data_IF_401008838592
#
_entry.id   IF_401008838592
#
_cell.length_a   1.000
_cell.length_b   1.000
_cell.length_c   1.000
_cell.angle_alpha   90.00
_cell.angle_beta   90.00
_cell.angle_gamma   90.00
#
_symmetry.space_group_name_H-M   'P 1'
#
loop_
_entity.id
_entity.type
_entity.pdbx_description
1 polymer ?
#
# COMPACT_ATOMS: atom_id res chain seq x y z
N UNK A 1 25.12 9.88 49.51
CA UNK A 1 25.00 9.07 48.39
C UNK A 1 23.95 8.57 48.64
N UNK A 2 23.10 8.72 48.29
CA UNK A 2 21.62 7.82 47.86
C UNK A 2 21.52 7.89 46.17
N UNK A 3 21.57 6.92 45.28
CA UNK A 3 21.41 6.91 44.02
C UNK A 3 20.33 6.03 44.09
N UNK A 4 18.93 6.59 43.82
CA UNK A 4 18.21 5.37 43.69
C UNK A 4 18.00 5.41 41.77
N UNK A 5 18.13 4.11 42.03
CA UNK A 5 17.56 3.41 41.01
C UNK A 5 16.36 3.09 40.49
N UNK A 6 15.51 3.84 40.11
CA UNK A 6 14.57 3.72 39.50
C UNK A 6 14.80 3.12 38.44
N UNK A 7 13.94 1.41 38.29
CA UNK A 7 14.24 0.61 37.27
C UNK A 7 12.63 0.94 36.72
N UNK A 8 12.37 1.86 35.97
CA UNK A 8 11.04 2.04 35.13
C UNK A 8 11.14 0.41 34.12
N UNK A 9 10.25 -0.16 34.56
CA UNK A 9 10.07 -1.40 33.97
C UNK A 9 8.82 -0.59 32.69
N UNK A 10 9.11 -0.59 31.56
CA UNK A 10 8.83 -0.20 30.32
C UNK A 10 7.49 -1.61 29.97
N UNK A 11 6.43 -1.56 30.46
CA UNK A 11 5.19 -2.63 30.20
C UNK A 11 4.53 -2.26 28.90
N UNK A 12 5.39 -2.93 27.83
CA UNK A 12 5.22 -3.01 26.89
C UNK A 12 3.40 -3.54 26.34
N UNK A 13 2.56 -2.39 27.20
CA UNK A 13 0.96 -2.78 26.36
C UNK A 13 1.22 -3.72 25.24
N UNK A 14 0.14 -5.09 25.01
CA UNK A 14 -0.16 -5.08 23.86
C UNK A 14 -0.64 -4.47 23.27
N UNK A 15 0.11 -3.57 21.95
CA UNK A 15 -1.37 -2.57 21.45
C UNK A 15 -2.27 -3.33 20.30
N UNK A 16 -3.41 -3.10 19.89
CA UNK A 16 -4.41 -3.27 19.01
C UNK A 16 -4.32 -2.59 17.78
N UNK A 17 -2.96 -3.12 16.86
CA UNK A 17 -3.70 -2.65 15.22
C UNK A 17 -4.64 -3.66 14.47
N UNK A 18 -5.37 -2.19 13.75
CA UNK A 18 -6.97 -2.13 13.51
C UNK A 18 -6.30 -2.14 11.79
N UNK A 19 -5.93 -2.90 10.98
CA UNK A 19 -5.99 -2.72 9.42
C UNK A 19 -7.36 -2.90 8.53
N UNK A 20 -8.07 -1.76 8.45
CA UNK A 20 -9.07 -1.37 7.70
C UNK A 20 -9.28 -0.79 6.25
N UNK A 21 -8.84 -2.20 5.09
CA UNK A 21 -9.13 -2.26 3.96
C UNK A 21 -10.53 -2.02 3.62
N UNK A 22 -11.07 -0.55 3.42
CA UNK A 22 -12.21 -0.24 2.82
C UNK A 22 -11.93 -0.63 1.31
N UNK A 23 -12.65 -1.50 0.90
CA UNK A 23 -12.98 -1.52 -0.31
C UNK A 23 -14.04 -0.62 -0.61
N UNK A 24 -14.13 0.25 -1.41
CA UNK A 24 -15.50 0.69 -2.22
C UNK A 24 -15.43 -0.14 -3.07
N UNK A 25 -17.03 -0.85 -3.06
CA UNK A 25 -17.56 -1.73 -3.82
C UNK A 25 -18.86 -0.34 -3.98
N UNK A 26 -19.26 0.93 -4.71
CA UNK A 26 -20.23 1.20 -4.80
C UNK A 26 -21.50 0.52 -5.61
N UNK A 27 -21.89 -0.24 -4.41
CA UNK A 27 -23.12 -0.88 -5.18
C UNK A 27 -24.82 -0.11 -4.77
N UNK A 28 -24.65 0.18 -6.07
CA UNK A 28 -26.18 0.75 -5.91
C UNK A 28 -27.61 -0.13 -5.73
N UNK A 29 -28.01 0.70 -4.44
CA UNK A 29 -28.96 -0.05 -4.27
C UNK A 29 -29.94 0.69 -3.94
N UNK A 30 -30.98 0.39 -5.10
CA UNK A 30 -32.17 1.89 -5.06
C UNK A 30 -32.98 1.94 -4.07
N UNK A 31 -33.00 3.77 -3.88
CA UNK A 31 -34.03 3.97 -3.14
C UNK A 31 -35.37 3.94 -3.16
N UNK A 32 -35.72 2.81 -2.12
CA UNK A 32 -37.12 3.42 -1.57
C UNK A 32 -36.91 4.35 -0.59
N UNK A 33 -37.99 5.19 -1.31
CA UNK A 33 -38.47 6.36 -0.29
C UNK A 33 -39.21 6.32 0.86
N UNK A 34 -38.69 6.17 1.82
CA UNK A 34 -39.18 5.45 3.15
C UNK A 34 -38.36 6.99 4.24
N UNK A 35 -39.30 7.98 4.56
CA UNK A 35 -38.92 9.00 5.18
C UNK A 35 -38.82 8.13 7.07
N UNK A 36 -37.53 7.43 7.48
CA UNK A 36 -37.29 7.21 8.31
C UNK A 36 -35.65 8.64 8.83
N UNK A 37 -36.40 9.22 9.80
CA UNK A 37 -35.52 9.88 10.13
C UNK A 37 -35.25 9.54 11.73
N UNK A 38 -34.09 8.70 11.15
CA UNK A 38 -33.14 7.82 12.86
C UNK A 38 -31.86 9.22 12.20
N UNK A 39 -31.61 9.23 14.16
CA UNK A 39 -30.92 10.20 13.81
C UNK A 39 -30.03 9.90 14.17
N UNK A 40 -29.02 10.21 13.04
CA UNK A 40 -27.90 9.58 12.64
C UNK A 40 -27.17 10.20 13.51
N UNK A 41 -26.47 9.31 14.70
CA UNK A 41 -25.92 9.67 15.91
C UNK A 41 -23.99 9.54 15.41
N UNK A 42 -23.96 11.11 15.21
CA UNK A 42 -22.78 11.37 14.82
C UNK A 42 -21.87 11.15 14.55
N UNK A 43 -21.27 9.75 14.16
CA UNK A 43 -20.14 9.05 14.72
C UNK A 43 -19.21 10.28 13.87
N UNK A 44 -18.59 10.89 14.26
CA UNK A 44 -17.13 11.52 14.07
C UNK A 44 -16.53 10.61 13.09
N UNK A 45 -16.51 10.65 12.07
CA UNK A 45 -15.31 10.28 11.30
C UNK A 45 -13.77 10.12 11.53
N UNK A 46 -13.74 9.44 12.63
CA UNK A 46 -12.05 9.60 12.68
C UNK A 46 -11.17 9.67 11.31
N UNK A 47 -10.85 10.93 11.81
CA UNK A 47 -10.00 11.11 10.02
C UNK A 47 -8.72 10.05 10.71
N UNK A 48 -8.88 8.90 9.55
CA UNK A 48 -7.61 7.77 9.42
C UNK A 48 -6.68 7.87 8.56
N UNK A 49 -5.30 7.95 8.56
CA UNK A 49 -4.42 7.78 7.51
C UNK A 49 -4.77 6.86 6.50
N UNK A 50 -5.22 7.73 5.68
CA UNK A 50 -5.52 6.85 3.85
C UNK A 50 -3.91 6.67 3.21
N UNK A 51 -3.71 5.68 2.58
CA UNK A 51 -2.16 5.69 2.27
C UNK A 51 -3.95 4.71 0.96
N UNK A 52 -3.93 5.51 -0.10
CA UNK A 52 -4.18 5.25 -1.32
C UNK A 52 -3.29 4.31 -2.38
N UNK A 53 -3.75 3.10 -2.55
CA UNK A 53 -3.16 1.70 -3.43
C UNK A 53 -3.92 1.72 -4.65
N UNK A 54 -3.17 1.46 -5.77
CA UNK A 54 -3.93 0.43 -7.36
C UNK A 54 -3.57 -0.69 -6.98
N UNK A 55 -4.05 -1.62 -6.95
CA UNK A 55 -3.56 -2.82 -7.50
C UNK A 55 -4.49 -3.88 -8.25
N UNK A 56 -3.03 -3.86 -9.37
CA UNK A 56 -3.65 -4.58 -11.03
C UNK A 56 -3.33 -6.23 -10.46
N UNK A 57 -5.18 -5.93 -10.36
CA UNK A 57 -5.88 -7.81 -10.22
C UNK A 57 -5.62 -8.29 -11.67
N UNK A 58 -6.21 -9.31 -12.22
CA UNK A 58 -6.32 -10.39 -13.31
C UNK A 58 -7.46 -9.65 -14.12
N UNK A 59 -8.47 -9.18 -13.09
CA UNK A 59 -9.93 -8.65 -13.20
C UNK A 59 -9.71 -6.79 -14.12
N UNK A 60 -8.64 -6.41 -13.61
CA UNK A 60 -8.61 -5.16 -13.83
C UNK A 60 -8.11 -4.46 -12.87
N UNK A 61 -7.25 -3.28 -12.68
CA UNK A 61 -7.05 -2.31 -11.37
C UNK A 61 -7.96 -1.67 -10.60
N UNK A 62 -7.92 -2.10 -9.30
CA UNK A 62 -8.51 -1.91 -7.94
C UNK A 62 -8.16 -0.92 -7.53
N UNK A 63 -9.00 0.17 -6.69
CA UNK A 63 -8.14 1.72 -6.26
C UNK A 63 -8.53 0.75 -4.67
N UNK A 64 -7.48 0.47 -3.46
CA UNK A 64 -7.88 0.44 -2.42
C UNK A 64 -7.74 1.79 -1.14
N UNK A 65 -8.14 2.26 -0.26
CA UNK A 65 -7.61 3.02 0.76
C UNK A 65 -7.38 2.14 2.29
N UNK A 66 -5.84 2.46 1.73
CA UNK A 66 -5.36 1.79 3.56
C UNK A 66 -5.72 2.43 4.33
N UNK A 67 -6.67 2.22 5.42
CA UNK A 67 -6.44 2.78 6.70
C UNK A 67 -5.38 1.99 7.95
N UNK A 68 -4.93 2.43 8.64
CA UNK A 68 -3.71 2.15 9.67
C UNK A 68 -4.12 2.96 10.60
N UNK A 69 -5.00 2.52 11.89
CA UNK A 69 -5.30 3.00 12.99
C UNK A 69 -4.33 2.18 13.98
N UNK A 70 -3.83 2.67 15.18
CA UNK A 70 -2.97 1.86 16.73
C UNK A 70 -3.99 2.53 17.86
N UNK A 71 -4.48 2.37 18.59
CA UNK A 71 -5.39 1.94 19.40
C UNK A 71 -6.75 3.04 19.31
N UNK A 72 -7.36 3.27 18.04
CA UNK A 72 -8.31 3.88 17.60
C UNK A 72 -7.53 5.05 17.31
N UNK A 73 -6.06 5.52 17.10
CA UNK A 73 -5.96 6.72 16.76
C UNK A 73 -5.05 6.68 15.28
N UNK A 74 -5.06 7.72 14.26
CA UNK A 74 -4.49 7.41 13.42
C UNK A 74 -2.81 6.92 13.15
N UNK A 75 -2.50 6.51 12.57
CA UNK A 75 -0.91 5.58 12.73
C UNK A 75 0.36 6.83 12.82
N UNK A 76 -0.19 7.74 12.33
CA UNK A 76 1.05 9.07 12.26
C UNK A 76 1.11 9.34 13.68
N UNK A 77 -0.20 9.89 14.22
CA UNK A 77 -0.74 10.46 15.03
C UNK A 77 -0.30 9.91 16.78
N UNK A 78 0.06 8.14 16.61
CA UNK A 78 0.35 7.34 17.40
C UNK A 78 1.91 7.43 17.21
N UNK A 79 2.39 7.63 16.11
CA UNK A 79 4.03 7.49 15.93
C UNK A 79 4.65 8.58 16.55
N UNK A 80 3.55 9.73 16.33
CA UNK A 80 4.51 11.13 16.53
C UNK A 80 3.96 11.59 17.92
N UNK A 81 3.39 10.94 18.72
CA UNK A 81 3.21 10.83 20.15
C UNK A 81 4.13 9.64 20.80
N UNK A 82 4.44 8.50 20.76
CA UNK A 82 5.41 7.86 21.00
C UNK A 82 6.29 8.34 20.98
N UNK A 83 6.68 9.31 19.62
CA UNK A 83 8.36 9.99 19.79
C UNK A 83 8.32 11.09 20.92
N UNK A 84 7.74 11.80 20.80
CA UNK A 84 7.07 13.20 21.74
C UNK A 84 7.72 12.43 22.84
N UNK A 85 6.79 11.39 23.75
CA UNK A 85 7.12 10.87 24.84
C UNK A 85 8.76 9.94 25.04
N UNK A 86 8.72 9.89 24.03
CA UNK A 86 10.38 9.28 23.77
C UNK A 86 11.18 10.20 23.72
N UNK A 87 11.62 11.46 23.68
CA UNK A 87 11.99 12.36 23.28
C UNK A 87 12.44 13.19 24.42
N UNK A 88 10.87 13.55 25.56
CA UNK A 88 10.89 14.23 26.66
C UNK A 88 11.70 13.67 27.70
N UNK A 89 12.82 13.61 28.09
CA UNK A 89 13.61 13.07 28.62
C UNK A 89 13.52 12.62 30.35
N UNK A 90 12.95 14.35 30.51
CA UNK A 90 12.41 14.60 32.30
C UNK A 90 11.07 14.20 32.46
N UNK A 91 9.97 13.73 31.30
CA UNK A 91 8.73 13.59 31.52
C UNK A 91 8.02 15.04 31.51
N UNK A 92 8.18 15.91 31.68
CA UNK A 92 7.74 17.41 32.02
C UNK A 92 6.50 17.48 30.86
N UNK A 93 6.24 17.18 29.92
CA UNK A 93 5.40 17.28 28.67
C UNK A 93 5.91 18.73 27.95
N UNK A 94 6.83 18.89 28.10
CA UNK A 94 7.72 19.98 27.38
C UNK A 94 8.77 19.46 26.49
N UNK A 95 9.29 19.69 25.54
CA UNK A 95 10.06 19.92 24.19
C UNK A 95 11.22 20.60 24.15
N UNK A 96 12.40 20.67 25.08
CA UNK A 96 13.77 21.51 24.48
C UNK A 96 14.26 21.44 23.28
N UNK A 97 14.98 22.50 22.82
CA UNK A 97 15.86 21.81 21.56
C UNK A 97 16.39 20.96 21.90
N UNK A 98 17.41 20.87 23.10
CA UNK A 98 18.68 19.69 23.48
C UNK A 98 17.44 18.03 23.46
N UNK A 99 16.47 18.35 23.64
CA UNK A 99 15.76 16.88 23.47
C UNK A 99 15.22 16.72 22.18
N UNK A 100 14.85 17.81 21.33
CA UNK A 100 14.98 17.38 20.06
C UNK A 100 15.49 17.29 18.64
N UNK A 101 16.55 17.70 19.24
CA UNK A 101 17.65 17.11 18.68
C UNK A 101 17.99 15.46 19.00
N UNK A 102 17.96 15.38 19.64
CA UNK A 102 17.76 13.28 19.59
C UNK A 102 17.14 12.96 18.82
N UNK A 103 16.42 13.75 17.89
CA UNK A 103 15.89 13.31 16.97
C UNK A 103 16.50 12.71 16.11
N UNK A 104 16.08 11.80 15.36
CA UNK A 104 17.51 11.20 14.51
C UNK A 104 17.33 12.15 12.74
N UNK A 105 17.95 12.75 12.56
CA UNK A 105 18.29 13.81 11.52
C UNK A 105 17.14 13.33 10.07
N UNK A 106 17.11 12.32 9.54
CA UNK A 106 16.27 11.57 8.86
C UNK A 106 15.09 12.00 9.03
N UNK A 107 14.44 12.19 10.13
CA UNK A 107 12.70 12.16 10.40
C UNK A 107 12.97 13.88 10.69
N UNK A 108 14.32 14.38 11.03
CA UNK A 108 13.78 15.75 11.13
C UNK A 108 14.10 16.52 10.00
N UNK A 109 14.49 16.04 8.52
CA UNK A 109 14.71 16.31 7.55
C UNK A 109 13.46 16.17 6.89
N UNK A 110 12.43 15.09 6.85
CA UNK A 110 10.84 15.07 6.44
C UNK A 110 10.31 16.00 6.99
N UNK A 111 10.31 17.17 8.16
CA UNK A 111 9.82 17.86 8.42
C UNK A 111 10.17 19.61 7.09
N UNK A 112 9.58 20.80 7.37
CA UNK A 112 10.23 21.87 6.60
C UNK A 112 10.63 22.44 7.83
N UNK A 113 11.23 21.82 9.01
CA UNK A 113 12.06 22.78 9.61
C UNK A 113 12.99 21.14 10.52
N UNK A 114 14.02 21.49 9.78
CA UNK A 114 15.11 20.42 10.09
C UNK A 114 15.97 20.63 11.44
N UNK A 115 16.07 21.81 11.86
CA UNK A 115 16.45 22.30 13.08
C UNK A 115 15.95 22.32 13.97
N UNK A 116 16.09 22.31 15.20
CA UNK A 116 15.15 21.86 16.60
C UNK A 116 14.48 23.51 16.91
N UNK A 117 15.29 24.37 17.22
CA UNK A 117 14.71 25.60 17.21
C UNK A 117 13.78 26.12 16.61
N UNK A 118 13.85 25.53 14.95
CA UNK A 118 12.89 25.90 13.97
C UNK A 118 11.58 25.16 14.05
N UNK A 119 12.03 23.78 15.04
CA UNK A 119 10.44 22.55 15.32
C UNK A 119 9.79 23.43 16.60
N UNK A 120 10.81 24.32 17.43
CA UNK A 120 9.79 24.33 18.58
C UNK A 120 9.11 25.97 18.27
N UNK A 121 9.58 26.79 17.16
CA UNK A 121 9.13 27.53 16.99
C UNK A 121 7.74 27.88 16.14
N UNK A 122 7.82 26.50 14.88
CA UNK A 122 6.72 25.99 14.08
C UNK A 122 5.39 25.91 14.96
N UNK A 123 6.01 24.58 15.82
CA UNK A 123 5.03 24.08 17.15
C UNK A 123 4.11 25.04 17.47
N UNK A 124 5.12 25.85 18.30
CA UNK A 124 4.48 27.18 19.44
C UNK A 124 4.29 28.43 18.34
N UNK A 125 4.20 28.60 17.31
CA UNK A 125 4.24 29.47 16.57
C UNK A 125 4.26 31.01 17.24
N UNK A 126 5.55 30.92 17.71
CA UNK A 126 6.25 31.80 18.73
C UNK A 126 7.57 32.14 18.04
N UNK A 127 8.31 33.34 18.11
CA UNK A 127 9.87 33.31 17.61
C UNK A 127 10.61 32.86 18.91
N UNK A 128 9.79 33.49 19.84
CA UNK A 128 10.93 33.28 21.17
C UNK A 128 10.70 32.26 22.11
N UNK A 129 9.98 30.85 21.62
CA UNK A 129 9.95 29.78 22.29
C UNK A 129 11.04 28.82 22.36
N UNK A 130 11.43 28.78 24.12
CA UNK A 130 12.08 27.80 24.47
C UNK A 130 12.26 26.54 24.37
N UNK A 131 10.56 26.37 24.54
CA UNK A 131 10.28 24.61 24.95
C UNK A 131 8.79 24.39 23.94
N UNK A 132 8.76 23.54 23.39
CA UNK A 132 7.12 23.08 22.59
C UNK A 132 6.17 22.12 23.72
N UNK A 133 5.34 22.18 23.90
CA UNK A 133 4.07 21.18 24.18
C UNK A 133 4.30 20.25 23.09
N UNK A 134 4.42 19.04 23.83
CA UNK A 134 4.41 17.59 23.88
C UNK A 134 3.71 17.01 23.18
N UNK A 135 2.11 17.38 22.97
CA UNK A 135 1.04 17.01 22.66
C UNK A 135 1.01 17.68 21.27
N UNK A 136 1.61 19.25 21.28
CA UNK A 136 1.24 20.13 19.98
C UNK A 136 2.23 19.61 19.16
N UNK A 137 3.21 19.22 19.60
CA UNK A 137 4.28 18.66 18.63
C UNK A 137 4.10 17.58 18.03
N UNK A 138 3.73 16.49 18.52
CA UNK A 138 2.89 15.39 18.32
C UNK A 138 2.15 15.49 17.11
N UNK A 139 1.16 16.32 17.40
CA UNK A 139 -0.08 16.70 16.38
C UNK A 139 1.00 17.71 15.31
N UNK A 140 1.67 18.58 15.30
CA UNK A 140 2.51 19.11 14.29
C UNK A 140 3.19 18.19 13.53
N UNK A 141 3.86 17.33 13.99
CA UNK A 141 5.40 16.23 13.67
C UNK A 141 4.14 15.22 13.09
N UNK A 142 2.94 14.54 13.58
CA UNK A 142 1.79 13.96 12.55
C UNK A 142 1.73 14.45 11.09
N UNK A 143 1.28 15.93 10.95
CA UNK A 143 1.00 16.57 9.88
C UNK A 143 2.24 17.02 8.71
N UNK A 144 2.97 17.00 9.48
CA UNK A 144 4.76 16.78 8.82
C UNK A 144 4.69 15.23 8.09
N UNK A 145 4.39 14.50 8.72
CA UNK A 145 4.68 13.05 7.65
C UNK A 145 4.05 12.69 7.18
N UNK A 146 4.34 13.14 5.75
CA UNK A 146 3.71 13.04 4.35
C UNK A 146 3.61 11.51 4.19
N UNK A 147 4.53 10.71 4.54
CA UNK A 147 4.91 9.96 4.31
C UNK A 147 5.72 8.52 5.65
N UNK A 148 3.95 7.95 6.22
CA UNK A 148 4.21 7.99 7.38
C UNK A 148 4.53 5.81 7.20
N UNK A 149 3.87 5.51 6.10
CA UNK A 149 3.79 3.94 5.53
C UNK A 149 4.12 4.01 4.37
N UNK A 150 4.85 2.75 4.02
CA UNK A 150 5.68 2.78 2.93
C UNK A 150 5.20 1.05 2.75
N UNK A 151 4.58 0.64 1.60
CA UNK A 151 3.41 -0.65 1.55
C UNK A 151 4.82 -1.52 0.22
N UNK A 152 5.94 -1.90 1.04
CA UNK A 152 6.94 -2.34 0.12
C UNK A 152 6.41 -3.41 -0.02
N UNK A 153 6.64 -4.12 -1.93
CA UNK A 153 6.36 -5.28 -1.79
C UNK A 153 7.77 -6.57 -1.71
N UNK A 154 7.42 -6.58 -0.32
CA UNK A 154 9.15 -7.58 -0.67
C UNK A 154 8.43 -9.00 -1.29
N UNK A 155 9.56 -9.43 -1.63
CA UNK A 155 9.62 -10.43 -2.37
C UNK A 155 10.07 -11.18 -0.93
N UNK A 156 8.45 -11.96 -0.41
CA UNK A 156 8.75 -12.59 0.37
C UNK A 156 9.63 -13.51 -0.01
N UNK A 157 10.60 -13.68 1.08
CA UNK A 157 12.15 -14.46 0.97
C UNK A 157 11.54 -15.74 0.40
N UNK A 158 12.42 -16.75 -0.47
CA UNK A 158 12.04 -17.72 -0.54
C UNK A 158 11.74 -18.48 0.82
N UNK A 159 12.46 -18.87 1.79
CA UNK A 159 12.46 -18.49 2.85
C UNK A 159 10.82 -18.39 3.93
N UNK A 160 10.64 -17.32 3.75
CA UNK A 160 9.37 -16.88 4.61
C UNK A 160 8.34 -17.32 3.15
N UNK A 161 8.47 -17.84 2.23
CA UNK A 161 7.12 -17.65 0.69
C UNK A 161 7.17 -19.40 1.17
N UNK A 162 8.51 -20.19 1.65
CA UNK A 162 8.07 -21.12 1.72
C UNK A 162 7.01 -21.63 3.10
N UNK A 163 6.09 -21.96 3.16
CA UNK A 163 4.65 -22.05 4.22
C UNK A 163 4.91 -23.93 4.21
N UNK A 164 6.03 -24.35 4.57
CA UNK A 164 6.38 -25.56 4.93
C UNK A 164 4.79 -26.07 5.97
N UNK A 165 4.56 -25.41 7.16
CA UNK A 165 4.00 -25.53 7.91
C UNK A 165 2.37 -26.04 7.18
N UNK A 166 1.89 -24.60 6.43
CA UNK A 166 0.65 -24.88 6.00
C UNK A 166 0.78 -25.85 4.31
N UNK A 167 1.71 -26.25 4.14
CA UNK A 167 2.26 -27.39 2.74
C UNK A 167 1.89 -28.98 3.72
N UNK A 168 1.81 -29.09 5.07
CA UNK A 168 1.93 -29.90 5.70
C UNK A 168 0.54 -30.27 6.54
N UNK A 169 -0.05 -28.87 6.76
CA UNK A 169 -1.26 -28.74 7.49
C UNK A 169 -2.40 -29.15 6.46
N UNK A 170 -2.19 -30.60 6.25
CA UNK A 170 -3.76 -30.84 5.45
C UNK A 170 -4.79 -30.51 5.76
N UNK A 171 -5.18 -30.99 6.85
CA UNK A 171 -6.49 -30.13 7.57
C UNK A 171 -6.79 -28.83 7.33
N UNK A 172 -5.49 -27.73 7.74
CA UNK A 172 -6.03 -26.60 7.77
C UNK A 172 -6.03 -26.07 9.32
N UNK A 173 -5.87 -26.59 10.06
CA UNK A 173 -6.14 -26.75 11.66
C UNK A 173 -4.96 -25.50 12.38
N UNK A 174 -4.18 -25.17 11.29
CA UNK A 174 -3.24 -24.22 11.93
C UNK A 174 -1.88 -24.84 12.88
N UNK A 175 -2.15 -26.32 13.23
CA UNK A 175 -0.75 -27.24 13.72
C UNK A 175 -0.19 -28.28 12.25
N UNK A 176 0.45 -28.98 12.45
CA UNK A 176 1.26 -30.13 12.04
C UNK A 176 1.12 -31.43 13.20
N UNK A 177 0.07 -32.08 12.67
CA UNK A 177 0.00 -33.24 13.46
C UNK A 177 1.18 -34.70 12.74
N UNK A 178 1.12 -35.87 13.55
CA UNK A 178 2.24 -36.86 13.10
C UNK A 178 1.91 -37.37 11.75
N UNK A 179 0.35 -37.74 11.90
CA UNK A 179 -0.08 -38.37 10.82
C UNK A 179 0.28 -37.05 9.08
N UNK A 180 0.02 -36.04 9.13
CA UNK A 180 0.52 -35.06 8.62
C UNK A 180 1.84 -34.89 8.27
N UNK A 181 2.51 -35.13 9.30
CA UNK A 181 4.22 -34.84 9.20
C UNK A 181 4.63 -36.55 8.16
N UNK A 182 4.00 -37.33 8.16
CA UNK A 182 4.31 -38.75 7.36
C UNK A 182 3.92 -38.60 6.27
N UNK A 183 2.30 -38.01 5.93
CA UNK A 183 2.15 -37.83 4.64
C UNK A 183 2.85 -37.12 3.79
N UNK A 184 2.86 -36.01 4.27
CA UNK A 184 4.08 -34.73 3.80
C UNK A 184 5.21 -34.90 3.36
N UNK A 185 5.76 -35.70 3.97
CA UNK A 185 6.92 -36.66 3.27
C UNK A 185 6.44 -37.66 1.78
N UNK A 186 5.48 -37.93 1.89
CA UNK A 186 4.96 -38.50 0.35
C UNK A 186 4.59 -37.24 -0.88
N UNK A 187 4.28 -36.64 -0.42
CA UNK A 187 3.69 -35.11 -0.58
C UNK A 187 4.89 -34.36 -1.20
N UNK A 188 6.05 -33.94 -0.38
CA UNK A 188 7.23 -33.17 -0.47
C UNK A 188 7.93 -33.96 -1.40
N UNK A 189 8.09 -35.20 -2.26
CA UNK A 189 9.04 -36.09 -2.95
C UNK A 189 8.36 -35.50 -4.06
N UNK A 190 7.16 -35.30 -4.60
CA UNK A 190 6.88 -34.41 -5.84
C UNK A 190 7.59 -33.31 -5.66
N UNK A 191 7.96 -32.93 -5.53
CA UNK A 191 8.92 -31.08 -5.26
C UNK A 191 10.28 -31.44 -5.39
N UNK A 192 11.17 -32.49 -4.80
CA UNK A 192 12.40 -32.44 -4.80
C UNK A 192 12.43 -32.61 -6.37
N UNK A 193 13.29 -32.13 -7.57
CA UNK A 193 12.87 -31.99 -8.78
C UNK A 193 14.46 -32.54 -9.39
N UNK A 194 15.41 -32.15 -8.77
CA UNK A 194 16.77 -32.63 -8.57
C UNK A 194 17.13 -34.14 -8.02
N UNK A 195 16.13 -34.87 -6.99
CA UNK A 195 16.20 -36.30 -6.50
C UNK A 195 17.57 -36.14 -5.43
N UNK A 196 17.95 -34.68 -4.85
CA UNK A 196 19.16 -34.54 -4.28
C UNK A 196 18.80 -34.88 -2.78
N UNK A 197 17.58 -35.09 -1.95
CA UNK A 197 17.07 -35.63 -0.93
C UNK A 197 16.53 -34.56 -0.35
N UNK A 198 16.72 -33.83 -0.39
CA UNK A 198 16.77 -32.02 0.13
C UNK A 198 16.09 -30.95 -0.66
N UNK A 199 15.40 -30.22 -0.05
CA UNK A 199 14.40 -29.09 -0.53
C UNK A 199 15.34 -28.11 -0.65
N UNK A 200 15.32 -27.28 -1.20
CA UNK A 200 15.90 -25.85 -1.69
C UNK A 200 14.23 -25.15 -1.56
N UNK A 201 14.66 -23.51 -1.18
CA UNK A 201 13.78 -22.72 -0.70
C UNK A 201 12.92 -22.79 -2.15
N UNK A 202 13.42 -22.82 -3.60
CA UNK A 202 12.92 -22.81 -4.83
C UNK A 202 12.22 -23.65 -5.25
N UNK A 203 12.33 -24.96 -5.16
CA UNK A 203 11.06 -25.98 -4.92
C UNK A 203 9.74 -26.31 -4.05
N UNK A 204 9.91 -25.69 -2.79
CA UNK A 204 8.79 -25.50 -2.10
C UNK A 204 7.88 -24.45 -2.41
N UNK A 205 8.92 -23.54 -3.59
CA UNK A 205 7.51 -22.44 -3.99
C UNK A 205 6.21 -22.97 -4.73
N UNK A 206 4.87 -22.43 -4.24
CA UNK A 206 3.94 -22.68 -5.43
C UNK A 206 4.22 -22.09 -6.71
N UNK A 207 3.40 -22.89 -8.09
CA UNK A 207 3.18 -22.13 -9.25
C UNK A 207 4.77 -22.38 -9.64
N UNK A 208 5.56 -23.03 -9.61
CA UNK A 208 6.74 -22.84 -10.78
C UNK A 208 6.03 -23.78 -11.63
N UNK A 209 6.45 -23.53 -13.07
CA UNK A 209 6.40 -24.75 -14.06
C UNK A 209 7.61 -25.19 -13.78
N UNK A 210 7.51 -26.88 -13.34
CA UNK A 210 8.67 -27.36 -13.63
C UNK A 210 10.17 -27.62 -14.84
N UNK A 211 9.06 -27.30 -16.29
CA UNK A 211 9.86 -26.54 -17.33
C UNK A 211 10.98 -25.11 -17.55
N UNK A 212 10.84 -24.38 -16.56
CA UNK A 212 11.47 -23.27 -16.74
C UNK A 212 12.35 -23.02 -14.91
N UNK A 213 13.28 -23.57 -15.43
CA UNK A 213 14.19 -23.46 -14.13
C UNK A 213 14.79 -21.79 -14.21
N UNK A 214 14.99 -21.12 -15.00
CA UNK A 214 15.21 -19.49 -14.85
C UNK A 214 14.09 -18.79 -14.49
N UNK A 215 12.96 -18.96 -14.40
CA UNK A 215 12.55 -18.20 -14.09
C UNK A 215 12.17 -17.51 -12.37
N UNK A 216 13.51 -17.45 -11.99
CA UNK A 216 13.65 -16.75 -10.22
C UNK A 216 13.67 -15.46 -10.90
N UNK A 217 12.26 -14.84 -11.64
CA UNK A 217 12.49 -13.34 -11.87
C UNK A 217 12.34 -12.83 -10.30
N UNK A 218 13.37 -12.36 -10.30
CA UNK A 218 12.94 -11.50 -9.09
C UNK A 218 11.72 -10.63 -9.57
N UNK A 219 10.53 -9.95 -9.64
CA UNK A 219 9.40 -9.13 -10.01
C UNK A 219 10.24 -8.34 -10.27
N UNK A 220 10.28 -7.70 -10.94
CA UNK A 220 10.98 -6.50 -11.82
C UNK A 220 10.09 -5.22 -11.16
N UNK A 221 10.42 -4.10 -9.97
CA UNK A 221 9.50 -3.66 -9.49
C UNK A 221 8.45 -2.65 -10.37
N UNK A 222 8.65 -3.04 -11.99
CA UNK A 222 7.63 -2.74 -12.66
C UNK A 222 6.60 -3.49 -12.99
N UNK A 223 6.39 -4.81 -12.25
CA UNK A 223 5.44 -5.69 -12.43
C UNK A 223 4.96 -6.10 -10.87
N UNK A 224 5.20 -5.19 -9.76
CA UNK A 224 4.80 -5.37 -8.70
C UNK A 224 2.89 -5.35 -8.94
N UNK A 225 2.19 -6.30 -8.13
CA UNK A 225 1.23 -5.83 -8.38
C UNK A 225 0.31 -5.21 -7.85
N UNK A 226 0.70 -3.97 -7.28
CA UNK A 226 0.32 -2.67 -6.86
C UNK A 226 1.34 -1.57 -6.28
N UNK A 227 0.61 -0.31 -6.94
CA UNK A 227 1.35 0.75 -6.80
C UNK A 227 0.99 1.68 -5.76
N UNK A 228 1.82 2.11 -5.01
CA UNK A 228 1.02 3.30 -3.81
C UNK A 228 0.95 4.53 -4.08
N UNK A 229 0.08 5.66 -4.15
CA UNK A 229 -0.13 6.69 -5.07
C UNK A 229 0.33 7.75 -4.17
N UNK A 230 1.16 8.08 -3.63
CA UNK A 230 1.59 8.66 -2.53
C UNK A 230 2.55 10.51 -3.28
N UNK A 231 2.99 10.10 -4.33
CA UNK A 231 3.43 11.80 -4.99
C UNK A 231 2.39 11.71 -6.42
N UNK A 232 2.33 12.51 -7.10
CA UNK A 232 1.92 13.00 -8.38
C UNK A 232 2.87 12.27 -9.09
N UNK A 233 4.49 11.73 -9.22
CA UNK A 233 5.20 10.80 -10.31
C UNK A 233 4.75 9.29 -10.06
N UNK A 234 3.99 9.01 -8.73
CA UNK A 234 3.94 7.47 -8.57
C UNK A 234 2.21 7.31 -9.32
N UNK A 235 1.58 8.37 -9.06
CA UNK A 235 0.30 8.60 -10.04
C UNK A 235 0.36 8.41 -11.85
N UNK A 236 1.41 9.15 -11.58
CA UNK A 236 1.84 8.64 -13.37
C UNK A 236 2.25 7.94 -13.78
N UNK A 237 3.01 6.98 -13.33
CA UNK A 237 3.48 5.53 -13.30
C UNK A 237 2.35 4.64 -12.90
N UNK A 238 1.42 4.81 -11.84
CA UNK A 238 -0.02 4.04 -11.87
C UNK A 238 -1.03 3.97 -13.16
N UNK A 239 -1.00 5.21 -13.73
CA UNK A 239 -1.45 5.40 -14.68
C UNK A 239 -0.98 4.98 -15.83
N UNK A 240 0.66 4.75 -16.38
CA UNK A 240 0.85 4.14 -17.13
C UNK A 240 0.81 2.92 -16.99
N UNK A 241 1.16 2.33 -15.59
CA UNK A 241 0.53 0.59 -15.70
C UNK A 241 -0.49 0.33 -16.07
N UNK A 242 -1.42 0.97 -15.57
CA UNK A 242 -2.99 0.53 -15.56
C UNK A 242 -3.11 0.36 -17.70
N UNK A 243 -2.89 1.51 -18.61
CA UNK A 243 -2.78 1.76 -19.73
C UNK A 243 -1.68 0.51 -20.53
N UNK A 244 -0.67 0.20 -20.08
CA UNK A 244 0.11 -0.66 -20.47
C UNK A 244 -0.65 -2.06 -20.25
N UNK A 245 -1.36 -2.08 -19.05
CA UNK A 245 -2.22 -3.83 -18.67
C UNK A 245 -3.12 -3.74 -19.35
N UNK A 246 -4.07 -2.89 -19.31
CA UNK A 246 -5.62 -2.93 -19.97
C UNK A 246 -5.67 -3.07 -21.22
N UNK A 247 -4.99 -1.74 -21.98
CA UNK A 247 -4.90 -1.41 -23.55
C UNK A 247 -4.19 -2.56 -24.14
N UNK A 248 -2.81 -3.57 -23.81
CA UNK A 248 -2.51 -4.60 -24.33
C UNK A 248 -3.56 -5.85 -24.56
N UNK A 249 -4.58 -5.60 -23.65
CA UNK A 249 -5.27 -6.89 -24.10
C UNK A 249 -6.70 -7.46 -25.29
N UNK A 250 -7.15 -5.85 -25.69
CA UNK A 250 -7.39 -6.01 -26.86
C UNK A 250 -7.05 -6.30 -28.27
N UNK A 251 -5.63 -5.63 -28.33
CA UNK A 251 -4.94 -6.36 -29.82
C UNK A 251 -4.90 -7.72 -29.60
N UNK A 252 -4.74 -8.34 -28.91
CA UNK A 252 -4.58 -9.98 -28.52
C UNK A 252 -5.94 -10.60 -28.87
N UNK A 253 -6.88 -9.99 -28.68
CA UNK A 253 -8.63 -10.70 -29.29
C UNK A 253 -8.66 -10.02 -30.57
N UNK A 254 -8.50 -9.26 -30.96
CA UNK A 254 -9.20 -8.68 -32.29
C UNK A 254 -7.97 -9.08 -33.59
N UNK A 255 -6.56 -9.62 -33.76
CA UNK A 255 -5.92 -10.13 -34.49
C UNK A 255 -5.98 -11.79 -34.52
N UNK A 256 -6.64 -12.47 -33.81
CA UNK A 256 -7.17 -14.04 -34.73
C UNK A 256 -8.25 -14.45 -35.75
N UNK A 257 -8.94 -13.20 -35.83
CA UNK A 257 -10.22 -13.83 -36.90
C UNK A 257 -10.11 -13.02 -37.79
N UNK A 258 -8.14 -12.57 -38.60
CA UNK A 258 -9.08 -11.84 -40.09
C UNK A 258 -7.57 -12.48 -41.26
N UNK A 259 -7.65 -14.22 -41.38
CA UNK A 259 -6.55 -14.68 -42.41
C UNK A 259 -7.53 -14.61 -43.74
N UNK A 260 -7.83 -13.52 -44.07
CA UNK A 260 -8.11 -13.64 -45.64
C UNK A 260 -7.89 -11.96 -46.11
N UNK A 261 -6.92 -11.49 -46.79
CA UNK A 261 -7.13 -11.21 -47.89
C UNK A 261 -5.60 -10.63 -48.20
N UNK A 262 -4.61 -10.62 -49.11
CA UNK A 262 -3.27 -9.99 -49.34
C UNK A 262 -3.76 -8.52 -50.01
N UNK A 263 -3.21 -7.79 -49.34
CA UNK A 263 -2.47 -6.68 -50.27
C UNK A 263 -2.29 -5.66 -49.67
N UNK A 264 -0.53 -6.15 -50.16
CA UNK A 264 0.71 -4.77 -49.62
C UNK A 264 0.65 -3.21 -50.09
N UNK A 265 0.30 -2.47 -49.37
CA UNK A 265 1.09 -1.14 -49.61
C UNK A 265 1.62 -0.35 -48.33
N UNK A 266 2.42 0.57 -48.73
CA UNK A 266 2.78 1.64 -47.62
C UNK A 266 3.95 1.50 -46.00
N UNK A 267 4.59 0.82 -46.22
CA UNK A 267 5.18 1.64 -44.92
C UNK A 267 5.66 2.84 -44.30
N UNK A 268 4.32 3.51 -43.59
CA UNK A 268 5.10 5.24 -43.05
C UNK A 268 5.32 5.36 -41.98
N UNK A 269 6.27 5.23 -41.41
CA UNK A 269 7.23 4.78 -40.31
C UNK A 269 6.30 6.52 -39.32
N UNK A 270 5.30 6.42 -38.93
CA UNK A 270 4.85 6.98 -38.00
C UNK A 270 4.83 7.22 -36.53
N UNK A 271 5.96 7.63 -35.84
CA UNK A 271 6.95 7.19 -34.79
C UNK A 271 5.41 7.51 -33.79
N UNK A 272 5.18 6.00 -32.87
CA UNK A 272 3.89 5.29 -32.33
C UNK A 272 4.16 6.04 -31.34
N UNK A 273 4.00 7.48 -30.55
CA UNK A 273 3.31 7.99 -30.11
C UNK A 273 1.46 7.56 -30.06
N UNK A 274 0.98 6.59 -30.65
CA UNK A 274 -0.07 6.29 -30.02
C UNK A 274 -0.54 5.99 -28.69
N UNK A 275 -1.59 7.37 -28.34
CA UNK A 275 -1.72 7.42 -27.42
C UNK A 275 -1.98 5.97 -26.35
N UNK A 276 -1.82 5.13 -26.12
CA UNK A 276 -2.86 4.22 -24.62
C UNK A 276 -3.68 4.83 -24.19
N UNK A 277 -4.97 4.76 -24.56
CA UNK A 277 -6.17 5.06 -24.32
C UNK A 277 -6.70 3.53 -23.33
N UNK A 278 -7.58 3.80 -22.54
CA UNK A 278 -8.46 2.89 -21.94
C UNK A 278 -10.03 2.99 -21.55
N UNK A 279 -10.70 2.16 -22.33
CA UNK A 279 -11.86 2.09 -22.05
C UNK A 279 -12.52 1.75 -20.50
N UNK A 280 -13.33 2.89 -20.22
CA UNK A 280 -13.86 2.77 -18.90
C UNK A 280 -14.99 1.72 -18.63
N UNK A 281 -15.35 0.71 -19.40
CA UNK A 281 -15.74 -0.13 -18.93
C UNK A 281 -14.94 -1.62 -18.83
N UNK A 282 -13.83 -1.45 -18.39
CA UNK A 282 -12.52 -2.17 -18.18
C UNK A 282 -11.96 -1.43 -16.69
N UNK A 283 -12.36 -0.56 -16.18
CA UNK A 283 -11.77 -0.31 -14.93
C UNK A 283 -13.10 -0.45 -14.34
N UNK A 284 -12.82 -1.71 -13.72
CA UNK A 284 -13.78 -1.93 -12.36
C UNK A 284 -14.80 -1.19 -11.56
N UNK A 285 -14.92 -0.01 -12.14
CA UNK A 285 -15.37 1.32 -10.84
C UNK A 285 -16.49 1.65 -11.57
N UNK A 286 -17.34 2.23 -10.66
CA UNK A 286 -18.67 2.61 -10.99
C UNK A 286 -18.48 3.58 -12.44
N UNK A 287 -19.83 3.38 -13.63
CA UNK A 287 -19.19 4.63 -14.54
C UNK A 287 -19.17 5.93 -14.32
N UNK A 288 -20.64 6.13 -13.43
CA UNK A 288 -20.61 7.47 -13.46
C UNK A 288 -19.17 8.22 -12.73
N UNK A 289 -18.51 7.55 -11.84
CA UNK A 289 -17.59 8.04 -10.94
C UNK A 289 -16.34 8.25 -12.36
N UNK A 290 -16.37 7.63 -13.43
CA UNK A 290 -14.98 7.63 -14.33
C UNK A 290 -15.88 8.52 -15.36
N UNK A 291 -17.02 8.38 -15.67
CA UNK A 291 -17.01 9.75 -17.14
C UNK A 291 -16.97 10.93 -16.66
N UNK A 292 -16.92 11.46 -15.44
CA UNK A 292 -17.05 12.66 -14.85
C UNK A 292 -15.10 13.23 -15.51
N UNK A 293 -14.50 12.50 -15.83
CA UNK A 293 -13.17 12.61 -15.84
C UNK A 293 -12.85 12.34 -17.55
N UNK A 294 -13.55 12.13 -18.22
CA UNK A 294 -13.67 11.76 -19.69
C UNK A 294 -14.28 13.03 -20.55
N UNK A 295 -13.05 14.32 -20.50
CA UNK A 295 -13.60 15.40 -20.42
C UNK A 295 -13.73 15.66 -22.06
N UNK A 296 -13.22 14.72 -22.98
CA UNK A 296 -13.41 14.81 -24.52
C UNK A 296 -15.03 13.76 -24.92
N UNK A 297 -15.35 13.06 -24.06
CA UNK A 297 -16.83 12.08 -24.32
C UNK A 297 -16.70 10.97 -24.97
N UNK A 298 -15.55 10.47 -25.37
CA UNK A 298 -15.07 9.78 -25.81
C UNK A 298 -14.90 8.28 -25.80
N UNK A 299 -15.67 7.83 -24.54
CA UNK A 299 -15.42 6.31 -23.25
C UNK A 299 -14.30 6.13 -23.43
N UNK A 300 -13.28 6.72 -23.10
CA UNK A 300 -12.03 6.05 -22.81
C UNK A 300 -10.73 7.17 -22.70
N UNK A 301 -10.99 6.36 -21.22
CA UNK A 301 -9.66 7.54 -20.46
C UNK A 301 -8.16 7.44 -21.39
N UNK A 302 -7.64 8.71 -21.64
CA UNK A 302 -6.27 9.25 -22.04
C UNK A 302 -5.47 9.09 -20.71
N UNK A 303 -4.05 9.05 -20.84
CA UNK A 303 -2.70 9.65 -19.87
C UNK A 303 -3.31 10.31 -18.90
N UNK A 304 -3.77 11.41 -19.20
CA UNK A 304 -4.05 13.01 -18.60
C UNK A 304 -5.53 12.82 -17.60
N UNK A 305 -6.23 11.77 -18.47
CA UNK A 305 -7.63 11.87 -17.89
C UNK A 305 -7.23 10.56 -16.63
N UNK A 306 -6.73 10.17 -16.67
CA UNK A 306 -6.51 8.77 -15.90
C UNK A 306 -5.77 9.96 -14.37
N UNK A 307 -4.91 10.12 -14.79
CA UNK A 307 -4.06 11.30 -14.04
C UNK A 307 -4.73 11.98 -12.99
N UNK A 308 -6.17 12.73 -13.60
CA UNK A 308 -6.82 13.46 -13.08
C UNK A 308 -7.51 12.65 -11.99
N UNK A 309 -8.23 11.34 -12.20
CA UNK A 309 -8.72 10.42 -11.98
C UNK A 309 -8.38 9.76 -10.50
N UNK A 310 -7.18 9.36 -10.47
CA UNK A 310 -6.42 9.06 -9.57
C UNK A 310 -6.01 10.06 -8.96
N UNK A 311 -5.57 11.34 -9.04
CA UNK A 311 -5.31 12.44 -7.84
C UNK A 311 -6.85 12.65 -7.29
N UNK A 312 -7.88 12.31 -7.38
CA UNK A 312 -9.40 12.29 -6.19
C UNK A 312 -9.11 11.88 -5.19
N UNK A 313 -9.15 12.75 -4.19
CA UNK A 313 -9.31 12.50 -3.04
C UNK A 313 -10.00 11.34 -2.77
N UNK A 314 -9.78 10.27 -2.08
CA UNK A 314 -11.08 8.95 -1.47
C UNK A 314 -11.66 9.30 -0.52
#
# INVERSE_FOLDING_TARGET
>A
MNRLHSTGRSDFRRFRIRITALLWVTGMFPIFAGTSSTADDGAETVSADGLPIVVMASGGPVLINLQVLVDDLPYRLWVARFLAQRVDADGDGRLTPAELDSIPERLRKQTNAAAAENMVRAVESAANADSADAQKFAEWFAEQLRRSLNVVAGAVQASEAVRLAAFLDQNGDGNVGREELTDGVRSLRFRDLDDDQTYSAAELLPFRDPRNQRAALVPDVADLPFVQMTDTDAVSRAAQQILKRCGQSDRRHAGNDSSDTAEAEAHVDTPLAELQTIDIAKLRLPPDDVSSFDQDHNSVLDPTELQHFLTRPV
#
